data_IF_228326574915
#
_entry.id   IF_228326574915
#
_cell.length_a   1.000
_cell.length_b   1.000
_cell.length_c   1.000
_cell.angle_alpha   90.00
_cell.angle_beta   90.00
_cell.angle_gamma   90.00
#
_symmetry.space_group_name_H-M   'P 1'
#
loop_
_entity.id
_entity.type
_entity.pdbx_description
1 polymer ?
#
# COMPACT_ATOMS: atom_id res chain seq x y z
N UNK A 1 23.49 -3.03 -4.16
CA UNK A 1 22.30 -4.48 -4.32
C UNK A 1 20.98 -3.54 -4.06
N UNK A 2 20.18 -3.49 -4.37
CA UNK A 2 18.82 -3.48 -3.88
C UNK A 2 18.06 -4.12 -2.87
N UNK A 3 17.63 -4.40 -1.93
CA UNK A 3 17.07 -5.45 -1.38
C UNK A 3 16.03 -4.92 -0.86
N UNK A 4 15.03 -6.04 -1.80
CA UNK A 4 13.14 -5.38 -1.50
C UNK A 4 12.94 -6.42 0.15
N UNK A 5 12.78 -5.11 0.78
CA UNK A 5 12.00 -5.80 2.66
C UNK A 5 10.74 -6.10 2.46
N UNK A 6 10.05 -7.04 2.79
CA UNK A 6 8.88 -7.03 2.88
C UNK A 6 8.64 -6.90 4.56
N UNK A 7 7.45 -6.26 4.74
CA UNK A 7 7.25 -6.00 6.48
C UNK A 7 5.45 -5.95 5.99
N UNK A 8 4.98 -6.91 7.60
CA UNK A 8 3.21 -6.53 7.25
C UNK A 8 3.30 -5.92 8.49
N UNK A 9 4.26 -4.77 9.23
CA UNK A 9 3.79 -3.83 10.45
C UNK A 9 3.27 -3.00 9.92
N UNK A 10 1.91 -2.48 10.07
CA UNK A 10 1.37 -1.46 9.81
C UNK A 10 2.12 0.21 10.35
N UNK A 11 2.64 -0.03 10.94
CA UNK A 11 3.47 1.50 11.71
C UNK A 11 4.37 1.73 10.84
N UNK A 12 5.53 0.58 10.74
CA UNK A 12 6.52 0.63 9.08
C UNK A 12 5.74 1.09 8.37
N UNK A 13 5.07 0.32 7.30
CA UNK A 13 4.15 0.85 6.22
C UNK A 13 3.73 2.29 5.82
N UNK A 14 3.45 2.33 7.30
CA UNK A 14 2.82 4.04 7.61
C UNK A 14 4.11 4.93 7.27
N UNK A 15 5.00 4.60 8.41
CA UNK A 15 6.20 5.27 8.68
C UNK A 15 6.82 5.73 6.78
N UNK A 16 7.34 4.53 6.03
CA UNK A 16 8.09 4.31 5.24
C UNK A 16 7.11 5.74 4.08
N UNK A 17 5.96 5.19 3.96
CA UNK A 17 4.70 5.90 3.03
C UNK A 17 4.90 7.41 3.35
N UNK A 18 4.79 7.75 4.19
CA UNK A 18 4.61 9.22 4.54
C UNK A 18 6.02 10.32 4.69
N UNK A 19 6.89 9.29 4.59
CA UNK A 19 8.53 10.08 4.44
C UNK A 19 8.74 9.76 2.74
N UNK A 20 7.63 9.23 1.69
CA UNK A 20 7.60 9.23 0.71
C UNK A 20 6.76 10.22 0.18
N UNK A 21 6.09 11.21 0.77
CA UNK A 21 4.83 11.70 0.66
C UNK A 21 4.30 11.34 -0.15
N UNK A 22 3.73 9.93 0.48
CA UNK A 22 2.65 8.92 -0.44
C UNK A 22 1.29 8.59 0.47
N UNK A 23 0.17 8.05 -0.39
CA UNK A 23 -1.07 8.06 0.26
C UNK A 23 -1.47 6.50 -0.05
N UNK A 24 -2.17 5.73 1.15
CA UNK A 24 -2.81 4.76 0.96
C UNK A 24 -4.13 4.79 -0.68
N UNK A 25 -4.25 3.70 -1.16
CA UNK A 25 -5.28 4.01 -2.19
C UNK A 25 -4.75 1.98 -2.68
N UNK A 26 -6.20 2.18 -3.47
CA UNK A 26 -7.15 0.74 -3.84
C UNK A 26 -7.58 0.66 -4.93
N UNK A 27 -6.82 -0.43 -6.01
CA UNK A 27 -6.78 -0.84 -7.29
C UNK A 27 -7.90 -1.48 -6.97
N UNK A 28 -9.55 -1.25 -7.13
CA UNK A 28 -10.43 -2.10 -7.06
C UNK A 28 -10.82 -2.59 -8.85
N UNK A 29 -9.92 -4.13 -9.13
CA UNK A 29 -9.95 -4.68 -10.28
C UNK A 29 -11.85 -5.18 -9.98
N UNK A 30 -11.94 -5.77 -11.46
CA UNK A 30 -13.65 -6.11 -11.99
C UNK A 30 -13.22 -7.87 -12.01
N UNK A 31 -12.26 -8.22 -10.80
CA UNK A 31 -12.30 -9.69 -10.26
C UNK A 31 -12.00 -9.55 -8.88
N UNK A 32 -12.43 -10.88 -8.31
CA UNK A 32 -12.31 -11.19 -6.83
C UNK A 32 -11.23 -10.43 -5.94
N UNK A 33 -10.44 -9.41 -6.28
CA UNK A 33 -9.15 -8.81 -5.42
C UNK A 33 -9.08 -7.72 -5.49
N UNK A 34 -8.86 -7.15 -4.54
CA UNK A 34 -8.37 -5.59 -4.61
C UNK A 34 -6.68 -5.33 -4.77
N UNK A 35 -5.71 -4.92 -5.43
CA UNK A 35 -4.92 -4.69 -4.92
C UNK A 35 -4.47 -3.60 -4.53
N UNK A 36 -3.62 -3.63 -2.99
CA UNK A 36 -3.71 -2.43 -2.13
C UNK A 36 -2.28 -1.40 -2.70
N UNK A 37 -1.96 -0.27 -2.99
CA UNK A 37 -1.35 0.10 -3.65
C UNK A 37 -0.89 1.43 -3.24
N UNK A 38 0.25 1.97 -2.89
CA UNK A 38 0.90 3.36 -2.26
C UNK A 38 0.39 4.03 -3.76
N UNK A 39 0.30 5.05 -3.92
CA UNK A 39 0.29 6.38 -4.29
C UNK A 39 1.19 7.00 -4.27
N UNK A 40 2.75 7.51 -4.70
CA UNK A 40 3.24 8.66 -4.63
C UNK A 40 3.08 9.92 -5.13
N UNK A 41 2.07 10.36 -5.57
CA UNK A 41 1.82 11.63 -6.63
C UNK A 41 0.53 11.77 -7.31
N UNK A 42 0.85 10.84 -8.91
CA UNK A 42 -0.42 11.57 -9.84
C UNK A 42 -1.35 10.51 -9.74
N UNK A 43 -2.44 10.90 -8.97
CA UNK A 43 -3.50 10.00 -8.68
C UNK A 43 -4.09 9.48 -10.04
N UNK A 44 -3.50 7.73 -10.26
CA UNK A 44 -3.78 7.65 -11.67
C UNK A 44 -5.43 7.48 -11.23
N UNK A 45 -6.23 7.24 -12.60
CA UNK A 45 -7.93 7.58 -12.38
C UNK A 45 -8.70 5.77 -11.84
N UNK A 46 -7.54 5.13 -11.95
CA UNK A 46 -7.79 3.42 -11.40
C UNK A 46 -7.57 3.39 -10.13
N UNK A 47 -7.01 4.21 -9.35
CA UNK A 47 -6.24 4.25 -7.87
C UNK A 47 -7.43 5.05 -7.14
N UNK A 48 -8.41 4.27 -6.53
CA UNK A 48 -9.03 4.78 -5.51
C UNK A 48 -8.46 5.10 -3.97
N UNK A 49 -8.11 6.78 -3.16
CA UNK A 49 -7.77 6.70 -2.61
C UNK A 49 -8.68 6.56 -1.28
N UNK A 50 -7.50 5.73 -0.12
CA UNK A 50 -8.56 5.01 0.68
C UNK A 50 -7.94 5.54 2.40
N UNK A 51 -8.52 5.23 3.20
CA UNK A 51 -8.29 5.68 4.74
C UNK A 51 -7.25 4.83 5.22
N UNK A 52 -6.11 4.66 5.62
CA UNK A 52 -5.05 3.99 6.29
C UNK A 52 -6.04 2.80 7.32
N UNK A 53 -6.85 3.22 8.18
CA UNK A 53 -7.86 1.53 8.61
C UNK A 53 -8.52 1.38 7.40
N UNK A 54 -8.98 1.30 6.20
CA UNK A 54 -9.48 0.13 4.89
C UNK A 54 -8.16 -0.51 4.37
N UNK A 55 -7.55 0.39 4.33
CA UNK A 55 -6.06 -0.17 3.61
C UNK A 55 -5.60 -1.17 4.76
N UNK A 56 -5.30 -0.76 5.94
CA UNK A 56 -5.08 -2.52 7.12
C UNK A 56 -5.77 -3.03 6.90
N UNK A 57 -6.91 -2.61 6.85
CA UNK A 57 -8.25 -3.94 7.34
C UNK A 57 -8.15 -4.89 6.15
N UNK A 58 -8.12 -4.69 4.68
CA UNK A 58 -8.28 -5.60 3.37
C UNK A 58 -6.55 -6.17 3.59
N UNK A 59 -5.67 -5.29 4.48
CA UNK A 59 -3.95 -6.02 3.96
C UNK A 59 -4.00 -7.00 5.03
N UNK A 60 -5.00 -7.02 5.88
CA UNK A 60 -4.97 -7.87 7.51
C UNK A 60 -5.82 -9.18 6.65
N UNK A 61 -7.19 -8.45 6.00
CA UNK A 61 -8.16 -9.89 5.59
C UNK A 61 -7.64 -10.44 4.70
N UNK A 62 -6.37 -10.64 4.02
CA UNK A 62 -5.85 -11.20 2.62
C UNK A 62 -4.49 -11.86 3.17
N UNK A 63 -3.61 -11.17 4.47
CA UNK A 63 -2.48 -11.59 4.64
C UNK A 63 -1.12 -11.16 3.65
N UNK A 64 -1.63 -9.93 3.50
CA UNK A 64 -0.46 -9.44 2.83
C UNK A 64 0.88 -8.70 3.13
N UNK A 65 1.67 -8.93 2.27
CA UNK A 65 2.78 -8.76 2.86
C UNK A 65 3.30 -7.40 1.91
N UNK A 66 3.97 -6.20 2.46
CA UNK A 66 4.09 -4.95 1.95
C UNK A 66 6.00 -5.07 1.47
N UNK A 67 5.98 -4.97 0.08
CA UNK A 67 7.42 -4.88 -0.32
C UNK A 67 7.46 -3.48 -0.50
N UNK A 68 8.43 -3.42 0.25
CA UNK A 68 9.11 -1.69 0.17
C UNK A 68 10.53 -2.25 0.02
N UNK A 69 11.11 -0.88 -1.20
CA UNK A 69 12.81 -1.14 -1.82
C UNK A 69 12.77 0.18 0.05
N UNK A 70 13.82 -0.06 0.55
CA UNK A 70 15.27 0.87 1.31
C UNK A 70 16.40 0.76 0.00
N UNK A 71 16.45 1.94 -0.25
CA UNK A 71 17.80 1.97 -1.02
C UNK A 71 19.00 1.73 -0.55
#
# INVERSE_FOLDING_TARGET
MSEAKTTTNHDEIRKWVEERDGQPAVVRTKGKGGILRIDFGEPEDTLEPIEWDEFFRIFDENDLAFLHQDE
#
